data_IF_820102012548
#
_entry.id   IF_820102012548
#
_cell.length_a   1.000
_cell.length_b   1.000
_cell.length_c   1.000
_cell.angle_alpha   90.00
_cell.angle_beta   90.00
_cell.angle_gamma   90.00
#
_symmetry.space_group_name_H-M   'P 1'
#
loop_
_entity.id
_entity.type
_entity.pdbx_description
1 polymer ?
#
# COMPACT_ATOMS: atom_id res chain seq x y z
N UNK A 1 17.51 -5.46 -5.43
CA UNK A 1 17.11 -4.29 -4.65
C UNK A 1 15.50 -4.70 -4.67
N UNK A 2 14.55 -4.84 -4.63
CA UNK A 2 13.35 -5.35 -4.43
C UNK A 2 13.39 -6.24 -2.66
N UNK A 3 14.51 -7.08 -2.39
CA UNK A 3 15.15 -7.67 -0.78
C UNK A 3 15.57 -6.64 0.02
N UNK A 4 16.16 -5.71 -0.41
CA UNK A 4 17.29 -5.18 0.65
C UNK A 4 15.85 -3.85 1.35
N UNK A 5 15.03 -3.50 0.24
CA UNK A 5 14.27 -2.70 0.69
C UNK A 5 12.95 -3.41 1.38
N UNK A 6 12.57 -4.69 0.68
CA UNK A 6 11.39 -5.34 1.92
C UNK A 6 11.90 -5.68 3.10
N UNK A 7 13.69 -5.77 3.45
CA UNK A 7 14.06 -6.20 5.00
C UNK A 7 14.61 -4.94 5.35
N UNK A 8 14.33 -3.58 4.77
CA UNK A 8 14.76 -2.09 5.83
C UNK A 8 13.89 -1.94 6.73
N UNK A 9 13.12 -2.42 7.22
CA UNK A 9 12.25 -2.58 7.72
C UNK A 9 11.14 -3.88 8.54
N UNK A 10 10.09 -3.73 9.16
CA UNK A 10 9.51 -4.68 9.65
C UNK A 10 8.80 -5.57 8.62
N UNK A 11 8.97 -6.99 8.37
CA UNK A 11 7.96 -7.35 7.14
C UNK A 11 6.92 -8.16 8.77
N UNK A 12 5.84 -7.71 7.88
CA UNK A 12 4.50 -7.77 8.32
C UNK A 12 4.33 -9.70 8.32
N UNK A 13 3.68 -10.61 9.03
CA UNK A 13 3.37 -11.80 9.46
C UNK A 13 1.80 -11.59 9.29
N UNK A 14 1.29 -12.23 8.53
CA UNK A 14 0.09 -12.61 8.70
C UNK A 14 -0.71 -14.11 8.73
N UNK A 15 0.52 -15.07 8.86
CA UNK A 15 -0.21 -16.40 9.03
C UNK A 15 -0.92 -16.78 10.37
N UNK A 16 -1.62 -15.55 11.55
CA UNK A 16 -2.64 -16.33 12.42
C UNK A 16 -3.73 -15.67 11.41
N UNK A 17 -3.87 -15.34 10.02
CA UNK A 17 -4.47 -15.14 9.59
C UNK A 17 -5.03 -16.27 8.56
N UNK A 18 -6.17 -17.10 8.88
CA UNK A 18 -6.72 -18.30 7.93
C UNK A 18 -7.26 -18.24 6.77
N UNK A 19 -8.08 -16.95 6.44
CA UNK A 19 -8.54 -16.47 5.15
C UNK A 19 -7.12 -16.44 3.89
N UNK A 20 -7.62 -16.97 2.85
CA UNK A 20 -6.89 -16.59 1.68
C UNK A 20 -6.34 -15.28 1.76
N UNK A 21 -5.21 -14.79 1.80
CA UNK A 21 -4.48 -13.58 1.64
C UNK A 21 -3.88 -13.23 0.11
N UNK A 22 -4.65 -12.17 -0.42
CA UNK A 22 -4.33 -11.23 -1.37
C UNK A 22 -4.19 -9.38 -1.34
N UNK A 23 -3.09 -9.52 -2.09
CA UNK A 23 -2.88 -7.77 -2.65
C UNK A 23 -3.18 -7.37 -3.92
N UNK A 24 -3.30 -6.25 -4.33
CA UNK A 24 -3.48 -6.17 -5.99
C UNK A 24 -2.65 -4.44 -6.00
N UNK A 25 -1.58 -4.30 -6.42
CA UNK A 25 -0.69 -3.01 -7.03
C UNK A 25 -1.19 -2.97 -8.87
N UNK A 26 -1.20 -0.84 -8.47
CA UNK A 26 -1.50 -0.76 -9.94
C UNK A 26 0.15 -0.06 -9.91
N UNK A 27 0.74 0.10 -11.09
CA UNK A 27 2.09 0.83 -11.94
C UNK A 27 1.46 2.58 -11.35
N UNK A 28 0.52 2.82 -11.74
CA UNK A 28 -0.11 4.35 -11.62
C UNK A 28 -1.00 4.57 -13.24
N UNK A 29 -2.10 5.09 -12.70
CA UNK A 29 -3.31 5.70 -13.55
C UNK A 29 -3.70 6.89 -13.23
N UNK A 30 -4.50 7.58 -13.86
CA UNK A 30 -5.61 8.54 -14.01
C UNK A 30 -6.50 7.86 -13.73
N UNK A 31 -7.65 8.46 -12.88
CA UNK A 31 -8.59 8.19 -12.24
C UNK A 31 -8.79 6.48 -11.76
N UNK A 32 -7.79 5.86 -11.79
CA UNK A 32 -7.45 4.52 -11.11
C UNK A 32 -8.37 4.68 -9.44
N UNK A 33 -9.51 3.76 -10.16
CA UNK A 33 -10.56 3.81 -8.33
C UNK A 33 -10.18 2.22 -7.75
N UNK A 34 -9.38 1.20 -9.05
CA UNK A 34 -9.65 0.16 -9.15
C UNK A 34 -9.36 -0.77 -7.06
N UNK A 35 -7.92 -0.22 -6.46
CA UNK A 35 -8.08 -0.94 -5.40
C UNK A 35 -9.37 -0.37 -4.18
N UNK A 36 -9.76 0.65 -4.32
CA UNK A 36 -11.01 1.26 -3.50
C UNK A 36 -12.66 0.13 -3.44
N UNK A 37 -12.12 -0.45 -4.62
CA UNK A 37 -13.68 -0.96 -4.80
C UNK A 37 -13.42 -2.52 -5.11
N UNK A 38 -12.30 -3.37 -5.18
CA UNK A 38 -11.65 -4.69 -5.25
C UNK A 38 -11.33 -4.93 -3.61
N UNK A 39 -10.71 -4.21 -2.61
CA UNK A 39 -10.46 -4.71 -1.54
C UNK A 39 -11.68 -4.84 -0.41
N UNK A 40 -12.13 -3.84 -0.62
CA UNK A 40 -13.83 -4.30 0.42
C UNK A 40 -14.85 -5.63 -0.47
N UNK A 41 -14.82 -5.76 -1.89
CA UNK A 41 -15.32 -6.68 -2.61
C UNK A 41 -14.81 -8.24 -2.00
N UNK A 42 -13.47 -8.02 -2.76
CA UNK A 42 -13.03 -9.63 -2.04
C UNK A 42 -12.72 -9.91 -0.43
N UNK A 43 -12.57 -8.68 0.69
CA UNK A 43 -13.09 -9.00 1.69
C UNK A 43 -14.78 -9.67 2.46
N UNK A 44 -15.99 -9.29 1.50
CA UNK A 44 -17.21 -9.63 1.38
C UNK A 44 -17.24 -11.02 0.54
N UNK A 45 -15.96 -11.46 -0.13
CA UNK A 45 -15.94 -12.63 -0.56
C UNK A 45 -14.91 -13.47 0.66
N UNK A 46 -14.78 -13.34 1.45
CA UNK A 46 -14.09 -14.25 2.61
C UNK A 46 -12.65 -14.12 2.39
N UNK A 47 -12.01 -13.26 1.60
CA UNK A 47 -10.64 -13.09 1.50
C UNK A 47 -9.75 -11.80 2.22
N UNK A 48 -8.39 -12.14 2.73
CA UNK A 48 -8.19 -11.32 3.68
C UNK A 48 -7.33 -9.91 2.69
N UNK A 49 -7.09 -8.95 2.76
CA UNK A 49 -6.73 -8.05 1.66
C UNK A 49 -5.82 -6.79 2.54
N UNK A 50 -4.62 -7.08 2.54
CA UNK A 50 -3.69 -6.55 3.18
C UNK A 50 -3.13 -5.81 2.66
N UNK A 51 -3.16 -4.32 2.36
CA UNK A 51 -2.89 -3.84 0.68
C UNK A 51 -2.11 -2.52 1.40
N UNK A 52 -0.74 -2.52 0.50
CA UNK A 52 0.32 -1.11 1.36
C UNK A 52 0.19 -0.91 0.02
N UNK A 53 -0.36 0.70 -0.09
CA UNK A 53 -0.77 2.01 -1.17
C UNK A 53 0.11 3.16 -1.16
N UNK A 54 0.23 3.29 -2.35
CA UNK A 54 1.42 4.41 -2.79
C UNK A 54 0.66 6.00 -2.85
N UNK A 55 1.14 6.75 -2.59
CA UNK A 55 0.53 8.28 -2.62
C UNK A 55 0.87 8.14 -4.35
N UNK A 56 0.26 9.48 -4.86
CA UNK A 56 0.63 10.01 -6.40
C UNK A 56 2.20 9.97 -6.53
N UNK A 57 2.49 10.13 -7.87
CA UNK A 57 3.96 9.60 -8.59
C UNK A 57 3.32 10.24 -9.91
N UNK A 58 4.46 11.08 -9.99
CA UNK A 58 4.11 12.00 -11.44
C UNK A 58 2.48 12.55 -11.78
N UNK A 59 2.36 12.35 -12.96
CA UNK A 59 0.97 12.54 -13.10
C UNK A 59 -0.05 11.65 -12.56
N UNK A 60 -0.06 10.62 -12.28
CA UNK A 60 -0.95 9.59 -11.47
C UNK A 60 -1.12 10.43 -10.04
N UNK A 61 -2.50 9.50 -9.97
CA UNK A 61 -2.78 10.08 -8.04
C UNK A 61 -2.98 8.67 -7.46
N UNK A 62 -2.66 8.92 -6.79
CA UNK A 62 -2.77 7.31 -5.61
C UNK A 62 -3.96 7.07 -4.54
N UNK A 63 -3.86 5.97 -4.34
CA UNK A 63 -5.18 4.94 -3.26
C UNK A 63 -4.92 6.29 -2.62
N UNK A 64 -4.14 6.47 -1.24
CA UNK A 64 -3.90 6.91 -0.31
C UNK A 64 -4.42 8.57 -0.51
N UNK A 65 -3.93 9.22 -1.65
CA UNK A 65 -4.68 10.56 -1.63
C UNK A 65 -6.14 10.50 -1.50
N UNK A 66 -6.73 9.59 -2.23
CA UNK A 66 -8.46 9.86 -2.02
C UNK A 66 -9.33 8.92 -1.33
N UNK A 67 -8.18 8.20 -0.78
CA UNK A 67 -8.70 7.80 0.76
C UNK A 67 -8.31 9.13 2.13
N UNK A 68 -7.65 10.08 1.85
CA UNK A 68 -7.87 10.74 2.81
C UNK A 68 -8.51 11.98 2.32
N UNK A 69 -9.24 12.56 1.16
CA UNK A 69 -10.41 13.04 0.84
C UNK A 69 -11.49 12.70 1.77
N UNK A 70 -11.59 11.66 2.42
CA UNK A 70 -12.75 11.16 3.59
C UNK A 70 -12.26 11.96 4.53
N UNK A 71 -13.33 12.63 5.34
CA UNK A 71 -13.01 13.04 6.56
C UNK A 71 -13.11 12.60 7.64
N UNK A 72 -12.10 12.86 8.49
CA UNK A 72 -11.08 11.85 9.28
C UNK A 72 -10.67 10.08 9.09
N UNK A 73 -10.23 10.06 7.62
CA UNK A 73 -9.58 8.83 7.31
C UNK A 73 -7.86 8.79 7.42
N UNK A 74 -7.27 8.81 8.60
CA UNK A 74 -5.94 8.29 8.42
C UNK A 74 -5.49 7.24 7.88
N UNK A 75 -4.77 7.76 7.04
CA UNK A 75 -3.76 6.15 6.06
C UNK A 75 -2.53 5.77 6.66
N UNK A 76 -2.00 6.90 8.27
CA UNK A 76 -1.06 6.57 8.99
C UNK A 76 -1.41 5.76 9.96
N UNK A 77 -1.35 4.23 9.40
CA UNK A 77 -1.69 3.43 10.26
C UNK A 77 -0.67 2.57 11.28
N UNK A 78 -0.49 2.82 12.38
CA UNK A 78 0.60 2.03 12.73
C UNK A 78 0.41 0.70 12.71
N UNK A 79 1.11 -0.27 13.11
CA UNK A 79 1.06 -1.94 12.04
C UNK A 79 -0.17 -2.64 13.19
N UNK A 80 -0.05 -2.18 14.36
CA UNK A 80 -1.29 -3.16 15.68
C UNK A 80 -2.49 -2.98 14.79
N UNK A 81 -2.57 -1.40 14.72
CA UNK A 81 -4.15 -0.66 14.39
C UNK A 81 -4.15 -1.14 12.87
N UNK A 82 -3.33 -1.73 12.05
CA UNK A 82 -3.79 -1.93 10.63
C UNK A 82 -3.87 -3.92 10.76
N UNK A 83 -3.23 -4.76 11.58
CA UNK A 83 -4.04 -6.02 12.02
C UNK A 83 -5.11 -6.00 12.61
N UNK A 84 -5.58 -4.83 13.64
CA UNK A 84 -7.15 -4.79 13.88
C UNK A 84 -8.14 -4.28 13.03
N UNK A 85 -7.53 -3.80 11.63
CA UNK A 85 -8.55 -3.44 11.04
C UNK A 85 -9.07 -4.74 10.26
N UNK A 86 -7.80 -5.23 9.73
CA UNK A 86 -7.83 -6.67 8.81
C UNK A 86 -8.32 -7.51 9.73
N UNK A 87 -8.26 -8.13 10.87
CA UNK A 87 -9.19 -9.03 11.35
C UNK A 87 -10.57 -8.54 11.15
N UNK A 88 -10.90 -7.35 11.56
CA UNK A 88 -12.07 -6.93 11.96
C UNK A 88 -13.17 -6.74 10.43
N UNK A 89 -12.59 -6.15 9.85
CA UNK A 89 -12.88 -5.88 7.83
C UNK A 89 -12.99 -6.54 6.71
N UNK A 90 -11.90 -7.90 7.24
CA UNK A 90 -11.33 -8.38 6.03
C UNK A 90 -10.18 -7.52 4.83
N UNK A 91 -10.47 -6.50 5.02
CA UNK A 91 -9.02 -5.36 4.41
C UNK A 91 -8.72 -4.74 5.23
N UNK A 92 -7.43 -4.21 4.87
CA UNK A 92 -6.85 -2.60 5.26
C UNK A 92 -5.68 -2.02 4.22
N UNK A 93 -6.09 -0.65 4.30
CA UNK A 93 -5.46 0.06 3.43
C UNK A 93 -5.13 1.28 3.99
N UNK A 94 -3.27 1.05 3.53
CA UNK A 94 -2.30 1.73 4.29
C UNK A 94 -1.12 2.39 3.52
N UNK A 95 -0.50 3.35 4.01
CA UNK A 95 0.89 3.86 3.15
C UNK A 95 2.29 2.79 3.91
N UNK A 96 3.67 2.82 3.52
CA UNK A 96 4.44 3.35 3.86
C UNK A 96 4.70 3.58 4.74
N UNK A 97 5.51 2.95 5.96
CA UNK A 97 5.65 3.82 7.15
C UNK A 97 7.22 4.06 7.71
N UNK A 98 7.27 4.61 8.55
CA UNK A 98 8.64 4.54 9.37
C UNK A 98 9.08 3.14 9.66
N UNK A 99 8.48 1.80 9.60
CA UNK A 99 8.64 0.55 10.19
C UNK A 99 8.66 -0.28 8.98
N UNK A 100 7.61 0.11 8.10
CA UNK A 100 7.10 -0.93 6.80
C UNK A 100 7.79 -0.29 5.78
N UNK A 101 8.68 -1.08 5.16
CA UNK A 101 9.37 -0.80 4.12
C UNK A 101 10.15 0.73 3.78
N UNK A 102 10.48 1.18 4.67
CA UNK A 102 11.21 2.47 5.21
C UNK A 102 12.65 3.35 3.98
N UNK A 103 12.90 2.44 3.35
CA UNK A 103 13.96 2.51 2.23
C UNK A 103 12.95 2.93 1.03
N UNK A 104 11.95 2.13 0.48
CA UNK A 104 11.69 2.23 -0.77
C UNK A 104 10.45 3.51 -0.58
N UNK A 105 9.73 4.15 0.86
CA UNK A 105 9.33 5.46 1.15
C UNK A 105 9.91 6.71 0.76
N UNK A 106 11.36 6.95 1.00
CA UNK A 106 12.54 7.53 0.80
C UNK A 106 12.59 7.70 -0.56
N UNK A 107 12.99 6.72 -1.52
CA UNK A 107 13.57 6.50 -2.85
C UNK A 107 12.03 6.73 -3.66
N UNK A 108 10.99 6.76 -3.37
CA UNK A 108 9.32 6.76 -3.61
C UNK A 108 9.35 7.73 -3.91
N UNK A 109 9.44 9.08 -2.99
CA UNK A 109 9.49 10.49 -2.44
C UNK A 109 10.67 11.21 -3.18
N UNK A 110 11.91 10.51 -3.47
CA UNK A 110 12.87 11.09 -4.14
C UNK A 110 12.67 11.11 -5.61
N UNK A 111 12.07 9.63 -6.48
CA UNK A 111 11.93 9.34 -7.55
C UNK A 111 10.86 10.29 -8.05
N UNK A 112 9.73 11.15 -7.56
CA UNK A 112 8.70 11.90 -7.52
C UNK A 112 9.43 13.19 -8.07
N UNK A 113 10.19 14.08 -7.21
CA UNK A 113 11.33 15.21 -7.02
C UNK A 113 12.34 15.04 -8.16
N UNK A 114 12.78 13.97 -8.73
CA UNK A 114 14.08 14.21 -9.56
C UNK A 114 13.44 13.42 -10.74
N UNK A 115 12.36 13.40 -11.26
CA UNK A 115 12.17 12.74 -12.55
C UNK A 115 12.35 11.69 -13.13
N UNK A 116 13.01 10.43 -12.11
CA UNK A 116 13.38 9.09 -12.38
C UNK A 116 12.81 8.18 -11.96
N UNK A 117 11.40 8.53 -11.55
CA UNK A 117 10.25 7.56 -12.26
C UNK A 117 10.02 6.57 -13.16
N UNK A 118 10.33 6.78 -14.48
CA UNK A 118 10.13 6.00 -15.10
C UNK A 118 11.34 5.08 -15.47
N UNK A 119 11.75 4.57 -14.76
CA UNK A 119 12.59 3.55 -14.40
C UNK A 119 12.45 1.85 -14.20
N UNK A 120 12.40 1.06 -15.02
CA UNK A 120 11.77 0.02 -15.30
C UNK A 120 12.45 -1.01 -13.56
N UNK A 121 13.81 -1.18 -13.14
CA UNK A 121 14.08 -1.66 -12.29
C UNK A 121 13.74 -1.01 -10.71
N UNK A 122 13.54 0.50 -10.79
CA UNK A 122 12.81 0.97 -9.28
C UNK A 122 11.72 1.08 -9.91
N UNK A 123 10.97 0.82 -10.76
CA UNK A 123 9.28 0.39 -11.13
C UNK A 123 8.92 -0.91 -10.23
N UNK A 124 9.81 -2.25 -10.43
CA UNK A 124 10.25 -3.69 -10.14
C UNK A 124 9.85 -3.48 -8.66
N UNK A 125 11.00 -2.45 -7.80
CA UNK A 125 11.92 -3.08 -6.47
C UNK A 125 10.98 -1.71 -5.34
N UNK A 126 10.15 -1.05 -6.41
CA UNK A 126 9.25 -0.39 -5.44
C UNK A 126 7.87 -1.16 -4.98
#
# INVERSE_FOLDING_TARGET
LTHAMLYSGQVLDFSQIEAPKVDKHSTGGVGDKTSLIIAPLLASCGVAVPMISGRGLGHTGGTLDKLESISGYDVRCPVEQFRSILRKCGFAMAGQTAEIAPADRKLYAMRDATATVPYIPLIVAS
#
